data_IF_394250827306
#
_entry.id   IF_394250827306
#
_cell.length_a   1.000
_cell.length_b   1.000
_cell.length_c   1.000
_cell.angle_alpha   90.00
_cell.angle_beta   90.00
_cell.angle_gamma   90.00
#
_symmetry.space_group_name_H-M   'P 1'
#
loop_
_entity.id
_entity.type
_entity.pdbx_description
1 polymer ?
#
# COMPACT_ATOMS: atom_id res chain seq x y z
N UNK A 1 13.00 -54.99 36.14
CA UNK A 1 11.80 -53.93 34.97
C UNK A 1 12.49 -52.95 34.98
N UNK A 2 13.06 -52.30 34.39
CA UNK A 2 14.00 -51.32 33.79
C UNK A 2 13.04 -49.97 33.47
N UNK A 3 13.52 -48.74 34.15
CA UNK A 3 12.92 -47.66 33.83
C UNK A 3 13.64 -46.46 33.18
N UNK A 4 12.21 -46.81 32.15
CA UNK A 4 12.91 -45.37 31.12
C UNK A 4 13.08 -44.26 31.57
N UNK A 5 14.35 -42.99 31.32
CA UNK A 5 13.86 -41.85 31.59
C UNK A 5 13.65 -41.27 30.68
N UNK A 6 12.41 -40.08 31.06
CA UNK A 6 11.91 -38.85 30.01
C UNK A 6 13.22 -37.99 29.54
N UNK A 7 13.04 -37.37 28.58
CA UNK A 7 13.96 -36.56 27.76
C UNK A 7 13.35 -35.36 28.57
N UNK A 8 14.50 -35.00 28.88
CA UNK A 8 14.38 -33.02 29.51
C UNK A 8 13.88 -32.45 28.17
N UNK A 9 12.98 -31.07 28.82
CA UNK A 9 12.93 -30.87 28.04
C UNK A 9 14.09 -29.72 27.31
N UNK A 10 14.21 -29.44 25.93
CA UNK A 10 15.33 -28.34 25.10
C UNK A 10 14.72 -27.47 24.87
N UNK A 11 14.35 -26.49 26.38
CA UNK A 11 15.14 -25.08 25.56
C UNK A 11 14.88 -24.37 24.27
N UNK A 12 13.45 -23.93 24.64
CA UNK A 12 12.78 -22.38 23.63
C UNK A 12 13.18 -21.44 24.02
N UNK A 13 14.08 -21.21 24.88
CA UNK A 13 14.38 -19.88 25.38
C UNK A 13 15.73 -19.12 24.37
N UNK A 14 16.37 -19.97 23.42
CA UNK A 14 17.77 -19.69 22.62
C UNK A 14 16.98 -19.07 21.43
N UNK A 15 16.06 -19.12 20.92
CA UNK A 15 15.50 -19.06 19.49
C UNK A 15 14.89 -17.40 19.71
N UNK A 16 14.59 -17.10 21.08
CA UNK A 16 14.20 -15.60 21.03
C UNK A 16 14.77 -14.74 20.96
N UNK A 17 16.20 -14.98 21.79
CA UNK A 17 17.24 -14.29 22.38
C UNK A 17 18.12 -13.65 21.11
N UNK A 18 18.51 -14.52 20.00
CA UNK A 18 19.41 -14.32 18.87
C UNK A 18 18.21 -13.81 18.01
N UNK A 19 16.73 -13.30 17.59
CA UNK A 19 16.39 -12.65 17.02
C UNK A 19 16.83 -11.06 17.06
N UNK A 20 16.65 -11.14 18.93
CA UNK A 20 16.43 -9.88 19.48
C UNK A 20 17.84 -8.68 19.67
N UNK A 21 18.79 -10.02 19.85
CA UNK A 21 20.09 -9.55 19.59
C UNK A 21 20.35 -9.25 17.82
N UNK A 22 20.08 -9.84 17.00
CA UNK A 22 20.31 -9.55 15.54
C UNK A 22 19.78 -7.95 15.63
N UNK A 23 18.49 -7.70 15.73
CA UNK A 23 17.67 -6.64 15.95
C UNK A 23 18.39 -5.50 16.41
N UNK A 24 19.22 -5.34 17.61
CA UNK A 24 19.90 -4.61 18.41
C UNK A 24 20.96 -4.63 17.58
N UNK A 25 21.81 -5.09 16.69
CA UNK A 25 23.09 -4.97 16.37
C UNK A 25 22.78 -4.18 14.78
N UNK A 26 21.44 -3.93 14.11
CA UNK A 26 21.22 -3.18 13.12
C UNK A 26 20.64 -1.61 13.17
N UNK A 27 20.31 -0.75 14.45
CA UNK A 27 20.16 -0.16 14.44
C UNK A 27 20.52 0.93 15.19
N UNK A 28 20.69 2.18 14.71
CA UNK A 28 21.74 3.12 14.91
C UNK A 28 20.57 4.51 15.85
N UNK A 29 21.06 4.49 17.22
CA UNK A 29 20.62 5.52 17.89
C UNK A 29 20.59 6.73 17.65
N UNK A 30 20.02 8.04 16.89
CA UNK A 30 19.99 9.44 17.02
C UNK A 30 19.61 10.29 17.83
N UNK A 31 20.45 11.26 18.50
CA UNK A 31 19.53 11.78 19.38
C UNK A 31 19.78 13.71 19.16
N UNK A 32 18.47 13.86 18.88
CA UNK A 32 18.41 15.45 18.29
C UNK A 32 17.91 16.39 19.65
N UNK A 33 18.25 17.13 19.66
CA UNK A 33 17.61 18.75 20.83
C UNK A 33 17.10 18.97 19.82
N UNK A 34 15.84 19.41 20.24
CA UNK A 34 14.90 20.61 19.27
C UNK A 34 14.42 21.77 20.61
N UNK A 35 13.90 22.66 19.75
CA UNK A 35 13.55 23.74 20.52
C UNK A 35 12.04 23.19 21.64
N UNK A 36 11.65 24.63 22.18
CA UNK A 36 10.45 23.81 23.12
C UNK A 36 9.21 24.01 22.02
N UNK A 37 9.38 24.96 21.62
CA UNK A 37 7.96 25.05 20.44
C UNK A 37 8.30 23.97 19.53
N UNK A 38 8.93 23.39 18.95
CA UNK A 38 8.30 22.04 18.04
C UNK A 38 8.15 21.61 18.93
N UNK A 39 8.57 20.80 20.21
CA UNK A 39 8.30 19.76 20.90
C UNK A 39 6.71 20.02 21.37
N UNK A 40 6.09 21.30 21.83
CA UNK A 40 4.96 21.35 21.71
C UNK A 40 3.90 21.15 20.66
N UNK A 41 4.04 21.76 19.88
CA UNK A 41 3.58 21.09 18.23
C UNK A 41 3.68 19.77 18.01
N UNK A 42 4.40 18.82 17.86
CA UNK A 42 4.58 17.42 17.72
C UNK A 42 3.88 17.22 18.82
N UNK A 43 4.16 17.51 19.97
CA UNK A 43 2.88 16.96 21.14
C UNK A 43 1.39 17.18 20.71
N UNK A 44 1.02 18.20 20.31
CA UNK A 44 -0.45 18.74 19.96
C UNK A 44 -0.95 17.34 18.67
N UNK A 45 0.08 17.33 17.66
CA UNK A 45 -0.20 16.59 16.50
C UNK A 45 -0.26 15.15 16.89
N UNK A 46 0.43 15.01 17.87
CA UNK A 46 0.62 13.35 17.72
C UNK A 46 -1.20 13.20 18.84
N UNK A 47 -1.20 14.00 19.38
CA UNK A 47 -2.34 13.86 20.04
C UNK A 47 -3.87 13.55 19.58
N UNK A 48 -3.77 14.41 18.37
CA UNK A 48 -4.75 14.57 17.33
C UNK A 48 -5.07 13.52 16.28
N UNK A 49 -4.10 12.62 16.28
CA UNK A 49 -3.76 11.51 15.87
C UNK A 49 -3.83 10.00 16.15
N UNK A 50 -3.42 10.36 17.79
CA UNK A 50 -3.65 9.43 18.64
C UNK A 50 -2.43 8.54 18.43
N UNK A 51 -1.44 8.55 18.00
CA UNK A 51 -0.02 8.34 18.13
C UNK A 51 0.76 8.48 19.07
N UNK A 52 1.93 7.51 19.50
CA UNK A 52 2.74 7.96 20.60
C UNK A 52 3.65 9.04 19.66
N UNK A 53 4.35 10.21 20.63
CA UNK A 53 5.62 10.61 20.22
C UNK A 53 7.00 10.05 19.46
N UNK A 54 7.11 8.85 19.67
CA UNK A 54 8.16 8.03 19.07
C UNK A 54 7.93 7.96 18.48
N UNK A 55 6.78 7.16 17.55
CA UNK A 55 5.88 6.14 16.55
C UNK A 55 5.64 7.98 15.05
N UNK A 56 4.87 8.43 16.08
CA UNK A 56 4.63 10.07 15.11
C UNK A 56 6.48 10.50 14.48
N UNK A 57 7.66 10.79 15.23
CA UNK A 57 8.62 11.19 14.88
C UNK A 57 9.31 9.91 14.24
N UNK A 58 9.08 9.02 13.91
CA UNK A 58 9.22 7.78 12.99
C UNK A 58 8.89 7.97 11.67
N UNK A 59 7.55 8.31 11.87
CA UNK A 59 7.13 8.45 10.81
C UNK A 59 7.26 9.21 9.83
N UNK A 60 7.90 10.54 10.48
CA UNK A 60 8.60 11.89 9.97
C UNK A 60 9.88 11.44 9.06
N UNK A 61 10.83 10.48 9.87
CA UNK A 61 12.16 10.02 9.43
C UNK A 61 11.53 9.18 8.25
N UNK A 62 11.25 8.61 8.65
CA UNK A 62 10.31 7.41 7.50
C UNK A 62 10.66 7.82 5.66
N UNK A 63 9.97 9.37 6.00
CA UNK A 63 9.93 10.29 4.92
C UNK A 63 11.31 10.97 3.97
N UNK A 64 12.28 10.82 4.69
CA UNK A 64 12.96 10.97 4.52
C UNK A 64 14.52 10.02 3.30
N UNK A 65 13.28 9.52 3.34
CA UNK A 65 13.56 7.80 2.07
C UNK A 65 13.10 8.49 0.86
N UNK A 66 12.12 9.60 0.63
CA UNK A 66 11.38 9.85 -0.12
C UNK A 66 11.75 11.42 -0.27
N UNK A 67 12.03 11.96 0.29
CA UNK A 67 11.65 13.58 0.54
C UNK A 67 13.17 14.38 1.08
N UNK A 68 13.76 15.31 0.55
CA UNK A 68 14.78 15.91 0.77
C UNK A 68 14.24 17.50 0.93
N UNK A 69 13.86 18.13 2.02
CA UNK A 69 13.95 19.76 2.74
C UNK A 69 15.01 20.26 2.49
N UNK A 70 15.66 21.36 1.09
CA UNK A 70 16.38 22.23 0.69
C UNK A 70 15.42 23.53 0.86
N UNK A 71 16.83 24.62 1.40
CA UNK A 71 16.53 25.80 2.17
C UNK A 71 15.10 26.19 2.00
N UNK A 72 14.79 26.63 0.86
CA UNK A 72 13.22 27.04 0.37
C UNK A 72 12.56 25.78 -0.27
N UNK A 73 12.56 24.78 -0.58
CA UNK A 73 11.59 24.11 -1.27
C UNK A 73 12.47 22.35 -0.87
N UNK A 74 10.89 22.04 -0.96
CA UNK A 74 10.62 20.03 -0.79
C UNK A 74 11.17 19.82 -1.79
N UNK A 75 11.78 19.09 -2.38
CA UNK A 75 12.23 18.14 -3.59
C UNK A 75 12.29 16.80 -3.24
N UNK A 76 11.95 16.07 -4.24
CA UNK A 76 12.27 14.20 -4.51
C UNK A 76 13.56 14.06 -4.47
N UNK A 77 14.13 13.04 -4.28
CA UNK A 77 15.39 12.32 -4.14
C UNK A 77 16.07 12.66 -5.62
N UNK A 78 15.39 12.41 -6.73
CA UNK A 78 15.96 12.19 -7.85
C UNK A 78 16.02 14.26 -8.64
N UNK A 79 15.60 14.86 -7.90
CA UNK A 79 15.33 16.46 -7.94
C UNK A 79 14.28 17.15 -9.16
N UNK A 80 13.01 16.41 -8.94
CA UNK A 80 11.81 16.81 -9.63
C UNK A 80 11.28 17.13 -8.48
N UNK A 81 10.40 18.32 -8.78
CA UNK A 81 9.15 18.68 -8.38
C UNK A 81 8.21 17.89 -7.33
N UNK A 82 8.58 18.14 -6.06
CA UNK A 82 7.07 17.39 -5.38
C UNK A 82 5.62 18.25 -5.77
N UNK A 83 4.82 17.02 -6.20
CA UNK A 83 3.57 17.65 -6.27
C UNK A 83 2.59 16.99 -5.12
N UNK A 84 2.05 18.15 -4.19
CA UNK A 84 1.10 17.59 -3.26
C UNK A 84 -0.09 17.40 -3.53
N UNK A 85 -1.27 17.07 -3.76
CA UNK A 85 -2.22 16.89 -4.21
C UNK A 85 -3.09 16.49 -3.10
N UNK A 86 -4.44 17.03 -3.47
CA UNK A 86 -5.61 16.83 -2.22
C UNK A 86 -6.27 15.54 -2.67
N UNK A 87 -6.78 14.54 -1.99
CA UNK A 87 -7.12 13.07 -2.79
C UNK A 87 -8.69 13.63 -3.61
N UNK A 88 -9.43 14.25 -2.98
CA UNK A 88 -10.51 14.53 -3.16
C UNK A 88 -10.60 15.20 -5.02
N UNK A 89 -9.47 15.97 -4.87
CA UNK A 89 -8.96 16.72 -6.04
C UNK A 89 -7.96 16.23 -7.09
N UNK A 90 -7.85 15.32 -7.03
CA UNK A 90 -6.98 13.92 -7.67
C UNK A 90 -8.12 13.16 -8.04
N UNK A 91 -8.97 12.70 -7.70
CA UNK A 91 -9.97 12.28 -7.71
C UNK A 91 -11.04 12.67 -8.77
N UNK A 92 -10.93 14.16 -8.64
CA UNK A 92 -12.13 14.43 -9.92
C UNK A 92 -11.47 15.08 -10.84
N UNK A 93 -9.93 15.07 -10.82
CA UNK A 93 -9.21 14.92 -12.18
C UNK A 93 -8.98 13.25 -13.19
N UNK A 94 -9.41 12.63 -12.32
CA UNK A 94 -9.36 11.31 -12.53
C UNK A 94 -10.87 10.92 -13.36
N UNK A 95 -11.91 11.25 -12.83
CA UNK A 95 -13.34 11.66 -13.17
C UNK A 95 -13.62 12.08 -14.54
N UNK A 96 -12.50 13.05 -14.72
CA UNK A 96 -12.40 13.93 -16.28
C UNK A 96 -12.31 13.11 -17.17
N UNK A 97 -11.35 11.89 -16.93
CA UNK A 97 -10.64 11.84 -17.94
C UNK A 97 -11.99 10.48 -18.17
N UNK A 98 -11.58 10.41 -19.82
CA UNK A 98 -12.17 9.23 -20.65
C UNK A 98 -11.84 7.59 -19.84
N UNK A 99 -12.55 6.96 -19.85
CA UNK A 99 -12.12 5.34 -19.25
C UNK A 99 -11.17 4.91 -20.02
N UNK A 100 -10.76 4.75 -21.13
CA UNK A 100 -9.64 4.56 -21.85
C UNK A 100 -8.44 5.33 -20.54
N UNK A 101 -8.60 6.37 -20.70
CA UNK A 101 -7.32 7.55 -19.76
C UNK A 101 -7.13 6.64 -18.46
N UNK A 102 -7.99 6.50 -17.86
CA UNK A 102 -8.63 6.18 -16.40
C UNK A 102 -7.87 4.65 -15.99
N UNK A 103 -8.19 3.56 -17.17
CA UNK A 103 -7.81 2.32 -16.96
C UNK A 103 -5.60 2.68 -17.50
N UNK A 104 -5.63 3.26 -18.54
CA UNK A 104 -4.12 3.77 -18.64
C UNK A 104 -3.51 4.36 -17.38
N UNK A 105 -3.99 5.18 -16.88
CA UNK A 105 -3.48 5.82 -15.81
C UNK A 105 -3.63 5.08 -14.27
N UNK A 106 -4.57 4.03 -14.20
CA UNK A 106 -4.54 2.96 -13.24
C UNK A 106 -3.52 1.69 -13.33
N UNK A 107 -3.02 1.65 -14.21
CA UNK A 107 -2.16 0.65 -15.25
C UNK A 107 -0.78 1.34 -15.15
N UNK A 108 -0.45 2.69 -15.09
CA UNK A 108 0.69 3.32 -14.62
C UNK A 108 1.13 3.47 -13.16
N UNK A 109 -0.34 3.63 -12.35
CA UNK A 109 0.27 4.19 -11.04
C UNK A 109 0.52 3.24 -10.19
N UNK A 110 -0.53 1.45 -10.44
CA UNK A 110 0.17 0.53 -9.94
C UNK A 110 1.70 -0.09 -10.68
N UNK A 111 1.81 0.22 -12.00
CA UNK A 111 3.24 -0.02 -11.86
C UNK A 111 4.26 0.38 -11.34
N UNK A 112 4.33 1.93 -11.02
CA UNK A 112 4.83 2.39 -10.12
C UNK A 112 5.24 1.51 -8.50
N UNK A 113 4.18 0.83 -7.88
CA UNK A 113 4.15 0.56 -6.44
C UNK A 113 5.00 -1.03 -7.32
N UNK A 114 4.56 -1.78 -8.15
CA UNK A 114 5.40 -2.71 -8.67
C UNK A 114 6.65 -2.69 -8.83
N UNK A 115 7.00 -1.90 -9.42
CA UNK A 115 8.39 -1.10 -9.79
C UNK A 115 9.40 -1.23 -8.37
N UNK A 116 8.86 -0.19 -7.27
CA UNK A 116 9.17 -0.07 -6.12
C UNK A 116 9.41 -1.31 -5.68
N UNK A 117 8.27 -2.27 -5.26
CA UNK A 117 7.99 -3.73 -4.84
C UNK A 117 9.41 -4.52 -5.47
N UNK A 118 9.66 -4.10 -6.92
CA UNK A 118 10.63 -4.92 -7.62
C UNK A 118 12.09 -5.03 -6.62
N UNK A 119 12.33 -3.79 -7.13
CA UNK A 119 13.28 -2.91 -6.69
C UNK A 119 13.89 -3.12 -4.77
N UNK A 120 12.66 -3.82 -4.45
CA UNK A 120 13.35 -3.80 -2.67
C UNK A 120 13.00 -5.46 -2.79
N UNK A 121 13.09 -6.37 -3.65
CA UNK A 121 12.76 -7.91 -4.19
C UNK A 121 11.60 -8.49 -3.26
N UNK A 122 10.96 -7.24 -3.10
CA UNK A 122 9.23 -7.76 -2.51
C UNK A 122 7.99 -8.02 -3.71
N UNK A 123 8.43 -8.12 -4.78
CA UNK A 123 7.50 -8.28 -5.86
C UNK A 123 5.94 -8.78 -5.56
N UNK A 124 6.36 -9.93 -5.14
CA UNK A 124 5.19 -10.83 -4.88
C UNK A 124 4.46 -10.50 -3.22
N UNK A 125 5.25 -9.06 -2.67
CA UNK A 125 4.25 -9.62 -1.17
C UNK A 125 3.46 -8.44 -1.59
N UNK A 126 2.01 -9.13 -1.33
CA UNK A 126 0.76 -8.11 -1.49
C UNK A 126 0.80 -7.45 0.03
N UNK A 127 1.32 -7.91 0.78
CA UNK A 127 0.79 -7.33 1.69
C UNK A 127 1.72 -5.55 2.11
N UNK A 128 3.21 -5.81 1.19
CA UNK A 128 4.19 -4.83 1.06
C UNK A 128 3.64 -3.87 0.54
N UNK A 129 2.85 -4.49 -0.86
CA UNK A 129 2.29 -3.39 -1.79
C UNK A 129 1.41 -2.71 -1.35
N UNK A 130 0.71 -3.17 -0.64
CA UNK A 130 -0.67 -2.65 0.23
C UNK A 130 -0.32 -1.28 1.18
N UNK A 131 1.32 -1.73 2.06
CA UNK A 131 1.64 -0.97 2.91
C UNK A 131 1.88 0.61 2.11
N UNK A 132 2.63 -0.09 0.92
CA UNK A 132 3.31 1.25 0.16
C UNK A 132 2.06 2.03 -0.20
N UNK A 133 0.84 1.55 -0.64
CA UNK A 133 -0.21 2.01 -0.98
C UNK A 133 -0.93 3.29 0.19
N UNK A 134 -0.75 2.69 1.38
CA UNK A 134 -1.21 3.44 2.13
C UNK A 134 -0.01 4.93 1.97
N UNK A 135 1.14 4.05 2.44
CA UNK A 135 2.69 4.53 2.58
C UNK A 135 2.21 6.10 1.50
N UNK A 136 1.99 5.71 0.28
CA UNK A 136 1.74 7.07 -0.38
C UNK A 136 0.25 7.40 -0.81
N UNK A 137 -0.15 7.15 0.50
CA UNK A 137 -2.07 8.00 0.23
C UNK A 137 -2.72 7.92 -0.59
N UNK A 138 -2.86 6.58 -1.01
CA UNK A 138 -3.64 6.06 -2.46
C UNK A 138 -4.95 5.65 -1.84
N UNK A 139 -4.84 4.51 -0.83
CA UNK A 139 -5.76 4.05 0.04
C UNK A 139 -5.11 3.51 1.49
N UNK A 140 -6.17 3.22 2.30
CA UNK A 140 -5.62 2.71 4.01
C UNK A 140 -5.81 0.96 3.09
N UNK A 141 -4.82 0.78 3.87
CA UNK A 141 -5.04 -0.65 3.59
C UNK A 141 -5.90 -1.03 4.39
N UNK A 142 -6.92 -2.30 4.05
CA UNK A 142 -8.03 -2.55 4.65
C UNK A 142 -8.64 -3.83 3.96
N UNK A 143 -8.73 -4.82 4.84
CA UNK A 143 -8.46 -6.21 4.56
C UNK A 143 -9.73 -7.03 5.28
N UNK A 144 -10.90 -7.39 4.79
CA UNK A 144 -11.96 -8.06 5.70
C UNK A 144 -11.80 -9.41 6.17
N UNK A 145 -12.02 -10.14 7.17
CA UNK A 145 -12.48 -11.35 8.08
C UNK A 145 -11.97 -12.59 6.94
N UNK A 146 -12.81 -12.64 5.45
CA UNK A 146 -12.70 -13.27 3.89
C UNK A 146 -10.93 -12.81 3.64
N UNK A 147 -10.17 -11.87 3.98
CA UNK A 147 -9.39 -11.78 3.21
C UNK A 147 -9.39 -11.44 1.88
N UNK A 148 -10.15 -10.58 1.58
CA UNK A 148 -10.68 -9.65 0.77
C UNK A 148 -10.28 -8.48 1.08
N UNK A 149 -9.51 -7.49 -0.01
CA UNK A 149 -8.85 -6.21 -0.14
C UNK A 149 -10.25 -5.56 -0.34
N UNK A 150 -10.16 -4.37 0.43
CA UNK A 150 -11.53 -3.50 0.46
C UNK A 150 -10.59 -2.13 0.14
N UNK A 151 -11.08 -1.64 -1.27
CA UNK A 151 -10.42 -0.46 -2.07
C UNK A 151 -11.58 0.84 -2.14
N UNK A 152 -11.45 1.53 -0.57
CA UNK A 152 -12.68 3.16 -0.92
C UNK A 152 -12.58 3.28 -2.32
N UNK A 153 -14.52 3.43 -2.52
CA UNK A 153 -14.43 4.17 -3.38
C UNK A 153 -14.53 5.87 -3.69
N UNK A 154 -13.75 5.81 -2.59
CA UNK A 154 -13.33 7.69 -2.75
C UNK A 154 -11.99 7.55 -3.45
N UNK A 155 -11.29 6.31 -3.70
CA UNK A 155 -9.81 6.36 -4.01
C UNK A 155 -10.03 7.27 -5.86
N UNK A 156 -10.60 6.84 -6.54
CA UNK A 156 -11.04 6.62 -7.68
C UNK A 156 -12.27 6.27 -8.61
N UNK A 157 -12.62 6.62 -9.75
CA UNK A 157 -13.22 6.03 -10.92
C UNK A 157 -13.26 4.63 -10.58
N UNK A 158 -14.43 3.81 -10.98
CA UNK A 158 -14.68 2.21 -10.71
C UNK A 158 -13.34 1.61 -12.09
N UNK A 159 -13.11 2.09 -12.95
CA UNK A 159 -12.50 1.72 -14.27
C UNK A 159 -11.09 1.89 -13.86
N UNK A 160 -10.54 3.08 -13.34
CA UNK A 160 -9.07 3.20 -12.90
C UNK A 160 -8.38 2.68 -11.90
N UNK A 161 -9.42 2.32 -10.65
CA UNK A 161 -9.03 1.11 -9.22
C UNK A 161 -9.30 -0.15 -10.05
N UNK A 162 -10.12 -0.80 -11.16
CA UNK A 162 -10.06 -2.06 -11.97
C UNK A 162 -8.62 -2.10 -12.35
N UNK A 163 -8.03 -1.05 -13.08
CA UNK A 163 -6.75 -1.06 -13.20
C UNK A 163 -6.01 -1.60 -13.00
N UNK A 164 -5.88 -0.63 -11.89
CA UNK A 164 -4.72 -0.65 -10.68
C UNK A 164 -4.80 -1.40 -9.98
N UNK A 165 -5.91 -1.94 -9.57
CA UNK A 165 -5.32 -3.23 -8.47
C UNK A 165 -5.30 -4.32 -9.65
N UNK A 166 -6.11 -4.94 -10.80
CA UNK A 166 -5.20 -5.59 -11.89
C UNK A 166 -3.77 -5.81 -12.12
N UNK A 167 -3.11 -4.73 -11.86
CA UNK A 167 -2.15 -4.58 -12.37
C UNK A 167 -1.46 -4.87 -11.28
N UNK A 168 -1.60 -4.17 -10.32
CA UNK A 168 -1.28 -4.46 -8.65
C UNK A 168 -0.71 -5.91 -8.33
N UNK A 169 -1.69 -6.87 -8.82
CA UNK A 169 -1.91 -8.21 -8.46
C UNK A 169 -1.04 -8.77 -10.06
N UNK A 170 -1.24 -9.25 -11.21
CA UNK A 170 -1.00 -9.76 -12.41
C UNK A 170 0.15 -8.53 -12.79
N UNK A 171 1.10 -9.27 -12.43
CA UNK A 171 3.19 -8.52 -12.84
C UNK A 171 2.98 -8.50 -14.77
N UNK A 172 3.01 -7.71 -14.97
CA UNK A 172 3.76 -7.37 -16.65
C UNK A 172 1.92 -7.55 -17.45
N UNK A 173 1.00 -8.01 -16.94
CA UNK A 173 -0.19 -7.69 -17.68
C UNK A 173 -0.98 -6.39 -17.88
N UNK A 174 -1.41 -5.79 -18.60
CA UNK A 174 -1.43 -4.30 -18.75
C UNK A 174 -3.57 -4.94 -18.31
N UNK A 175 -4.03 -4.34 -17.35
CA UNK A 175 -5.55 -4.03 -17.69
C UNK A 175 -6.19 -4.23 -19.68
N UNK A 176 -6.76 -4.58 -19.75
CA UNK A 176 -7.28 -3.87 -21.20
C UNK A 176 -8.17 -3.08 -21.03
N UNK A 177 -7.21 -1.92 -22.08
CA UNK A 177 -8.18 -1.00 -22.04
C UNK A 177 -9.52 -1.10 -22.51
N UNK A 178 -10.09 -1.97 -23.46
CA UNK A 178 -10.99 -2.14 -24.28
C UNK A 178 -12.62 -3.12 -23.22
N UNK A 179 -12.16 -2.74 -21.97
CA UNK A 179 -12.81 -3.16 -20.85
C UNK A 179 -13.74 -2.07 -20.18
N UNK A 180 -13.86 -1.09 -21.19
CA UNK A 180 -14.77 -0.04 -20.81
C UNK A 180 -16.17 -0.20 -21.08
N UNK A 181 -17.24 0.67 -20.68
CA UNK A 181 -18.58 0.12 -20.53
C UNK A 181 -19.23 -0.10 -21.77
N UNK A 182 -19.03 0.70 -22.58
CA UNK A 182 -19.62 1.03 -24.10
C UNK A 182 -19.18 -0.10 -24.93
N UNK A 183 -18.06 -0.69 -24.51
CA UNK A 183 -17.44 -2.03 -25.16
C UNK A 183 -18.33 -3.24 -24.34
N UNK A 184 -18.35 -3.23 -23.22
CA UNK A 184 -18.76 -3.99 -22.25
C UNK A 184 -20.38 -4.47 -22.76
N UNK A 185 -20.97 -3.09 -22.97
CA UNK A 185 -22.32 -3.41 -22.77
C UNK A 185 -22.75 -4.06 -24.56
N UNK A 186 -22.00 -3.43 -25.55
CA UNK A 186 -22.39 -3.72 -26.76
C UNK A 186 -21.58 -5.26 -27.37
N UNK A 187 -20.21 -5.98 -26.98
CA UNK A 187 -19.41 -6.64 -27.34
C UNK A 187 -19.89 -8.06 -26.06
N UNK A 188 -20.42 -8.95 -26.86
CA UNK A 188 -20.65 -10.48 -25.99
C UNK A 188 -19.37 -10.84 -25.46
N UNK A 189 -18.53 -11.12 -26.67
CA UNK A 189 -16.95 -11.33 -26.17
C UNK A 189 -16.67 -10.41 -25.15
N UNK A 190 -16.28 -9.50 -25.21
CA UNK A 190 -15.54 -8.61 -24.41
C UNK A 190 -16.21 -8.91 -22.80
N UNK A 191 -17.93 -8.73 -23.32
CA UNK A 191 -18.02 -8.51 -21.77
C UNK A 191 -17.94 -9.75 -20.75
N UNK A 192 -17.98 -11.41 -21.55
CA UNK A 192 -17.80 -12.96 -20.92
C UNK A 192 -16.36 -12.84 -20.47
N UNK A 193 -15.38 -11.85 -21.46
CA UNK A 193 -13.75 -12.08 -20.99
C UNK A 193 -13.73 -11.07 -19.51
N UNK A 194 -14.45 -9.71 -19.75
CA UNK A 194 -14.60 -9.30 -19.05
C UNK A 194 -14.44 -9.72 -17.51
N UNK A 195 -15.96 -10.17 -17.32
CA UNK A 195 -16.70 -11.06 -15.97
C UNK A 195 -16.05 -11.93 -15.53
N UNK A 196 -15.37 -12.91 -16.63
CA UNK A 196 -14.24 -13.90 -16.11
C UNK A 196 -13.17 -13.11 -15.37
N UNK A 197 -12.80 -12.29 -15.96
CA UNK A 197 -11.26 -12.03 -15.32
C UNK A 197 -11.48 -11.13 -14.56
N UNK A 198 -12.11 -9.65 -14.48
CA UNK A 198 -12.60 -9.17 -13.21
C UNK A 198 -13.55 -9.43 -12.11
N UNK A 199 -14.25 -10.19 -12.12
CA UNK A 199 -14.80 -10.97 -10.99
C UNK A 199 -15.31 -9.89 -9.85
N UNK A 200 -15.74 -8.74 -10.55
CA UNK A 200 -16.00 -7.87 -9.33
C UNK A 200 -17.21 -8.76 -8.41
N UNK A 201 -16.44 -8.32 -6.91
CA UNK A 201 -17.74 -9.22 -5.78
C UNK A 201 -18.29 -7.53 -4.80
N UNK A 202 -19.83 -7.44 -4.50
CA UNK A 202 -20.09 -6.86 -3.96
C UNK A 202 -19.76 -7.31 -2.12
N UNK A 203 -19.01 -6.73 -1.19
CA UNK A 203 -18.36 -7.02 -0.13
C UNK A 203 -19.26 -5.62 0.95
N UNK A 204 -19.28 -4.82 0.26
CA UNK A 204 -19.31 -2.91 1.18
C UNK A 204 -19.91 -2.17 0.03
N UNK A 205 -20.87 -1.41 0.18
CA UNK A 205 -21.41 -0.09 -0.13
C UNK A 205 -20.42 0.71 -0.48
N UNK A 206 -18.89 1.33 0.43
CA UNK A 206 -18.43 2.17 0.34
C UNK A 206 -17.05 1.62 -0.28
N UNK A 207 -17.19 0.48 -0.89
CA UNK A 207 -15.53 -0.15 -1.48
C UNK A 207 -16.29 -0.82 -2.62
N UNK A 208 -15.07 -0.96 -3.00
CA UNK A 208 -14.68 -2.11 -4.42
C UNK A 208 -13.51 -2.67 -3.69
N UNK A 209 -14.04 -4.55 -4.56
CA UNK A 209 -13.47 -5.51 -3.72
C UNK A 209 -13.71 -6.24 -5.41
N UNK A 210 -13.02 -7.39 -5.33
CA UNK A 210 -12.55 -8.50 -6.66
C UNK A 210 -12.08 -9.51 -6.33
N UNK A 211 -12.22 -10.64 -6.62
CA UNK A 211 -12.26 -12.18 -6.51
C UNK A 211 -10.96 -12.55 -6.69
N UNK A 212 -10.07 -12.19 -7.98
CA UNK A 212 -8.93 -12.26 -7.99
C UNK A 212 -7.86 -11.38 -7.12
N UNK A 213 -8.26 -10.35 -6.14
CA UNK A 213 -7.40 -10.15 -5.56
C UNK A 213 -7.88 -10.42 -4.12
N UNK A 214 -8.39 -11.13 -4.05
CA UNK A 214 -8.60 -11.99 -2.37
C UNK A 214 -7.11 -12.31 -2.10
N UNK A 215 -6.57 -12.29 -0.91
CA UNK A 215 -5.56 -13.15 -0.29
C UNK A 215 -5.82 -14.85 -0.12
N UNK A 216 -4.68 -14.82 -0.37
CA UNK A 216 -4.71 -16.83 -0.02
C UNK A 216 -4.74 -16.68 1.56
N UNK A 217 -5.35 -17.44 1.92
CA UNK A 217 -5.56 -18.33 3.70
C UNK A 217 -4.58 -19.20 4.00
N UNK A 218 -3.57 -19.04 4.88
CA UNK A 218 -2.70 -19.18 5.71
C UNK A 218 -2.82 -20.58 6.06
#
# INVERSE_FOLDING_TARGET
MSRIPLPKSLNSKKTNRSRRAKLKNSTKIITVRIEEDLNENIDRLRKKLGLSKADFIRNYLEMSKFIVKQKSSIKSLNDRDLIIIKKSYLRKLIEKLSEEEQINLGNKLANLVNDIARINGRLNDMIYKLDLCDNFGFFPKFIDDENFILFSKKFGPKKFVEAFVWRLNNQGTDFNVDWISSKIDTQSKIRTAYKNKVQPVVRSSSHYSFEFSKLPEE
#
